data_IF_374272872452
#
_entry.id   IF_374272872452
#
_cell.length_a   1.000
_cell.length_b   1.000
_cell.length_c   1.000
_cell.angle_alpha   90.00
_cell.angle_beta   90.00
_cell.angle_gamma   90.00
#
_symmetry.space_group_name_H-M   'P 1'
#
loop_
_entity.id
_entity.type
_entity.pdbx_description
1 polymer ?
#
# COMPACT_ATOMS: atom_id res chain seq x y z
N UNK A 1 -6.41 14.19 17.80
CA UNK A 1 -5.73 15.03 17.57
C UNK A 1 -6.42 16.81 17.02
N UNK A 2 -5.25 17.94 17.64
CA UNK A 2 -5.89 19.20 17.20
C UNK A 2 -5.79 19.71 15.54
N UNK A 3 -6.67 20.44 15.35
CA UNK A 3 -6.65 20.58 13.61
C UNK A 3 -5.32 20.74 13.28
N UNK A 4 -4.62 21.58 14.22
CA UNK A 4 -2.97 22.60 13.69
C UNK A 4 -2.12 20.81 13.33
N UNK A 5 -2.35 20.34 14.40
CA UNK A 5 -1.57 19.15 14.79
C UNK A 5 -1.49 18.48 13.45
N UNK A 6 -2.85 17.47 12.88
CA UNK A 6 -3.27 16.97 11.84
C UNK A 6 -3.44 17.59 10.82
N UNK A 7 -3.32 18.95 10.40
CA UNK A 7 -2.47 19.40 9.11
C UNK A 7 -1.16 19.66 8.67
N UNK A 8 -0.33 19.83 10.12
CA UNK A 8 1.26 19.36 9.61
C UNK A 8 1.10 18.18 9.47
N UNK A 9 1.07 16.55 10.32
CA UNK A 9 1.02 15.17 10.17
C UNK A 9 0.75 14.89 8.46
N UNK A 10 -0.27 15.26 8.33
CA UNK A 10 -0.64 14.81 6.81
C UNK A 10 0.14 15.61 5.73
N UNK A 11 1.07 16.60 6.01
CA UNK A 11 2.10 16.61 5.15
C UNK A 11 3.03 15.63 4.60
N UNK A 12 3.21 15.20 6.16
CA UNK A 12 4.20 13.80 5.32
C UNK A 12 3.49 12.65 5.76
N UNK A 13 2.78 11.87 6.15
CA UNK A 13 2.08 10.65 6.35
C UNK A 13 0.53 10.20 6.15
N UNK A 14 0.60 9.75 5.07
CA UNK A 14 -0.96 8.90 4.51
C UNK A 14 -1.32 8.45 5.16
N UNK A 15 -0.62 7.81 6.18
CA UNK A 15 -1.56 6.79 7.12
C UNK A 15 -1.78 7.14 8.72
N UNK A 16 -3.07 6.68 9.06
CA UNK A 16 -3.08 7.13 10.64
C UNK A 16 -1.97 6.39 11.31
N UNK A 17 -1.71 7.77 12.27
CA UNK A 17 -1.09 6.98 13.73
C UNK A 17 -0.94 5.64 14.42
N UNK A 18 -2.53 5.56 14.71
CA UNK A 18 -3.16 5.32 15.62
C UNK A 18 -3.78 3.92 15.05
N UNK A 19 -4.13 3.92 13.77
CA UNK A 19 -4.97 2.38 13.43
C UNK A 19 -3.92 2.02 12.18
N UNK A 20 -3.05 2.75 11.86
CA UNK A 20 -2.45 2.48 10.02
C UNK A 20 -3.64 2.42 9.09
N UNK A 21 -4.45 2.46 9.12
CA UNK A 21 -5.22 3.32 8.01
C UNK A 21 -5.47 4.03 7.39
N UNK A 22 -5.49 4.11 6.00
CA UNK A 22 -5.05 5.67 4.91
C UNK A 22 -6.14 6.75 5.19
N UNK A 23 -5.54 7.59 5.51
CA UNK A 23 -5.95 9.15 6.10
C UNK A 23 -7.55 9.51 5.28
N UNK A 24 -7.47 9.06 3.89
CA UNK A 24 -8.26 10.03 2.66
C UNK A 24 -8.54 9.05 1.64
N UNK A 25 -9.05 9.45 0.63
CA UNK A 25 -8.96 8.59 -0.53
C UNK A 25 -7.48 8.77 -1.74
N UNK A 26 -6.43 7.72 -1.38
CA UNK A 26 -5.50 7.60 -2.15
C UNK A 26 -5.52 7.01 -3.22
N UNK A 27 -6.89 7.10 -3.70
CA UNK A 27 -7.03 6.31 -5.54
C UNK A 27 -6.05 6.97 -6.42
N UNK A 28 -5.85 7.79 -6.58
CA UNK A 28 -4.75 9.00 -7.60
C UNK A 28 -3.58 8.28 -7.63
N UNK A 29 -3.07 8.27 -6.23
CA UNK A 29 -1.45 7.80 -5.80
C UNK A 29 -1.37 6.00 -5.55
N UNK A 30 -2.24 5.50 -5.36
CA UNK A 30 -2.52 3.68 -6.12
C UNK A 30 -2.26 3.46 -7.75
N UNK A 31 -2.93 4.74 -8.85
CA UNK A 31 -2.86 4.48 -9.42
C UNK A 31 -1.56 4.66 -10.54
N UNK A 32 -0.67 5.80 -9.41
CA UNK A 32 0.43 5.93 -9.70
C UNK A 32 1.55 4.74 -9.71
N UNK A 33 1.08 3.97 -8.68
CA UNK A 33 1.62 2.58 -8.27
C UNK A 33 1.51 1.99 -9.18
N UNK A 34 0.45 1.47 -9.57
CA UNK A 34 0.06 0.64 -10.46
C UNK A 34 0.60 1.12 -11.71
N UNK A 35 1.56 2.06 -12.31
CA UNK A 35 1.50 2.47 -13.10
C UNK A 35 3.29 2.26 -13.36
N UNK A 36 4.11 2.02 -11.93
CA UNK A 36 5.23 2.06 -11.79
C UNK A 36 5.67 0.79 -11.57
N UNK A 37 4.39 0.17 -11.05
CA UNK A 37 4.79 -1.73 -11.17
C UNK A 37 4.70 -2.45 -12.57
N UNK A 38 3.77 -1.70 -13.09
CA UNK A 38 3.75 -2.12 -14.37
C UNK A 38 4.81 -2.21 -15.41
N UNK A 39 5.61 -0.59 -15.27
CA UNK A 39 7.13 -0.47 -16.18
C UNK A 39 8.19 -1.31 -15.32
N UNK A 40 8.04 -1.54 -14.02
CA UNK A 40 8.86 -2.27 -13.35
C UNK A 40 9.15 -4.04 -13.73
N UNK A 41 10.11 -4.42 -14.71
CA UNK A 41 10.43 -5.80 -14.95
C UNK A 41 11.15 -6.62 -14.25
N UNK A 42 10.23 -7.47 -13.11
CA UNK A 42 11.11 -8.68 -12.08
C UNK A 42 11.81 -9.49 -12.80
N UNK A 43 13.65 -9.84 -11.89
CA UNK A 43 14.14 -10.64 -12.58
C UNK A 43 13.54 -11.82 -12.14
N UNK A 44 13.35 -12.48 -13.94
CA UNK A 44 13.22 -13.89 -14.07
C UNK A 44 13.00 -14.51 -12.41
N UNK A 45 14.44 -14.85 -11.43
CA UNK A 45 14.30 -15.03 -10.09
C UNK A 45 13.28 -15.15 -9.22
N UNK A 46 12.67 -14.00 -9.35
CA UNK A 46 11.24 -13.55 -8.65
C UNK A 46 10.16 -13.56 -9.08
N UNK A 47 10.13 -13.93 -10.62
CA UNK A 47 9.28 -13.81 -11.68
C UNK A 47 8.06 -15.18 -10.56
N UNK A 48 6.90 -14.79 -10.56
CA UNK A 48 6.27 -16.15 -9.67
C UNK A 48 6.60 -15.98 -8.31
N UNK A 49 6.98 -15.61 -7.60
CA UNK A 49 7.33 -15.08 -6.12
C UNK A 49 6.28 -14.86 -5.30
N UNK A 50 5.32 -15.38 -4.99
CA UNK A 50 4.39 -14.43 -3.85
C UNK A 50 4.76 -14.11 -2.33
N UNK A 51 3.98 -13.07 -2.39
CA UNK A 51 4.55 -12.73 -0.21
C UNK A 51 2.39 -12.84 -0.12
N UNK A 52 3.04 -13.24 0.78
CA UNK A 52 1.55 -12.96 2.20
C UNK A 52 1.54 -11.62 2.49
N UNK A 53 0.26 -10.85 2.61
CA UNK A 53 0.16 -9.23 3.06
C UNK A 53 -1.12 -9.29 3.79
N UNK A 54 -0.96 -8.62 4.92
CA UNK A 54 -2.25 -7.74 5.46
C UNK A 54 -2.71 -6.38 5.19
N UNK A 55 -3.80 -6.31 4.51
CA UNK A 55 -3.97 -4.71 4.35
C UNK A 55 -5.00 -3.99 5.35
N UNK A 56 -3.82 -3.08 5.69
CA UNK A 56 -4.57 -2.01 6.69
C UNK A 56 -6.03 -1.50 6.77
N UNK A 57 -6.31 -1.17 5.16
CA UNK A 57 -7.89 -0.70 5.38
C UNK A 57 -8.47 -1.44 5.06
N UNK A 58 -8.48 -2.67 4.49
CA UNK A 58 -9.33 -3.37 4.49
C UNK A 58 -9.60 -4.87 5.80
N UNK A 59 -8.60 -4.95 6.18
CA UNK A 59 -7.85 -5.71 6.82
C UNK A 59 -7.93 -7.44 5.98
N UNK A 60 -8.08 -7.13 5.00
CA UNK A 60 -8.20 -8.79 4.13
C UNK A 60 -6.38 -9.13 4.05
N UNK A 61 -6.46 -10.42 4.52
CA UNK A 61 -5.06 -11.50 4.04
C UNK A 61 -5.38 -12.18 2.67
N UNK A 62 -4.13 -11.54 1.84
CA UNK A 62 -4.24 -12.07 0.50
C UNK A 62 -3.01 -12.09 0.16
N UNK A 63 -2.31 -13.04 -0.81
CA UNK A 63 -1.43 -13.77 -1.36
C UNK A 63 -1.21 -13.15 -2.98
N UNK A 64 0.23 -12.36 -2.94
CA UNK A 64 -0.15 -11.30 -4.40
C UNK A 64 1.50 -11.78 -4.99
N UNK A 65 1.42 -10.90 -6.14
CA UNK A 65 2.95 -10.91 -6.14
C UNK A 65 4.04 -10.33 -5.69
N UNK A 66 5.34 -10.68 -5.51
CA UNK A 66 6.02 -10.21 -5.30
C UNK A 66 7.06 -8.95 -5.72
N UNK A 67 6.60 -7.70 -5.23
CA UNK A 67 7.36 -6.86 -5.90
C UNK A 67 8.43 -6.12 -4.40
N UNK A 68 9.32 -5.30 -4.90
CA UNK A 68 10.59 -4.61 -4.16
C UNK A 68 9.85 -4.07 -2.91
N UNK A 69 8.69 -3.10 -3.37
CA UNK A 69 8.16 -1.86 -2.64
C UNK A 69 6.74 -1.55 -2.13
N UNK A 70 5.94 -2.39 -3.28
CA UNK A 70 4.48 -2.44 -3.18
C UNK A 70 3.65 -3.27 -3.12
N UNK A 71 3.01 -3.84 -2.54
CA UNK A 71 2.06 -4.77 -2.44
C UNK A 71 0.51 -5.06 -2.84
N UNK A 72 -0.20 -4.84 -4.00
CA UNK A 72 -1.89 -4.46 -3.91
C UNK A 72 -2.36 -5.73 -3.25
N UNK A 73 -3.10 -5.07 -2.69
CA UNK A 73 -4.29 -5.70 -2.28
C UNK A 73 -5.33 -6.25 -3.03
N UNK A 74 -5.53 -7.73 -2.96
CA UNK A 74 -6.19 -8.75 -4.14
C UNK A 74 -7.82 -7.51 -3.96
N UNK A 75 -8.22 -7.43 -2.56
CA UNK A 75 -9.98 -6.85 -2.30
C UNK A 75 -9.81 -5.24 -2.91
N UNK A 76 -9.30 -4.58 -1.86
CA UNK A 76 -9.40 -2.93 -2.07
C UNK A 76 -8.72 -2.32 -3.20
N UNK A 77 -7.71 -2.98 -3.66
CA UNK A 77 -6.12 -2.60 -4.52
C UNK A 77 -5.77 -1.33 -4.47
N UNK A 78 -6.15 -1.04 -2.94
CA UNK A 78 -5.00 -0.17 -2.15
C UNK A 78 -3.55 -0.90 -1.83
N UNK A 79 -2.71 0.08 -2.18
CA UNK A 79 -0.98 -0.36 -1.26
C UNK A 79 -1.01 0.26 0.05
N UNK A 80 -1.92 -0.03 0.88
CA UNK A 80 -1.63 0.09 2.78
C UNK A 80 -1.32 -1.19 3.08
N UNK A 81 -0.45 -1.91 2.71
CA UNK A 81 -0.46 -3.51 3.28
C UNK A 81 1.26 -3.98 3.76
N UNK A 82 0.96 -4.65 4.62
CA UNK A 82 1.90 -5.15 5.64
C UNK A 82 2.42 -6.50 4.88
N UNK A 83 4.10 -6.94 4.97
CA UNK A 83 4.41 -8.76 4.73
C UNK A 83 3.78 -9.35 6.10
N UNK A 84 3.19 -10.42 5.78
CA UNK A 84 3.25 -10.95 7.28
C UNK A 84 3.95 -12.62 6.86
#
# INVERSE_FOLDING_TARGET
>A
MHSHCFAAYTRYAYTCPLCFKSLGNLEMYWRMIDRLLEAEQLPAEYAGRRQSILCNDCGARSEVAFHFVYHRCASCKGYNTRIV
#
